data_IF_538763247132
#
_entry.id   IF_538763247132
#
_cell.length_a   1.000
_cell.length_b   1.000
_cell.length_c   1.000
_cell.angle_alpha   90.00
_cell.angle_beta   90.00
_cell.angle_gamma   90.00
#
_symmetry.space_group_name_H-M   'P 1'
#
loop_
_entity.id
_entity.type
_entity.pdbx_description
1 polymer ?
#
# COMPACT_ATOMS: atom_id res chain seq x y z
N UNK A 1 43.91 40.16 -59.19
CA UNK A 1 44.62 40.61 -58.28
C UNK A 1 43.63 40.77 -57.26
N UNK A 2 43.24 40.42 -56.27
CA UNK A 2 42.34 39.89 -55.23
C UNK A 2 42.51 39.20 -53.96
N UNK A 3 43.70 39.49 -52.97
CA UNK A 3 43.17 38.32 -51.74
C UNK A 3 44.21 39.01 -51.02
N UNK A 4 43.66 40.10 -50.38
CA UNK A 4 44.50 40.90 -49.10
C UNK A 4 43.76 41.90 -48.15
N UNK A 5 42.20 41.59 -48.45
CA UNK A 5 41.28 42.28 -47.26
C UNK A 5 40.55 41.15 -46.49
N UNK A 6 41.04 40.10 -45.79
CA UNK A 6 40.36 39.37 -45.12
C UNK A 6 40.88 39.40 -43.57
N UNK A 7 42.45 39.45 -43.36
CA UNK A 7 43.13 39.57 -42.16
C UNK A 7 43.14 40.73 -41.21
N UNK A 8 42.38 41.90 -41.66
CA UNK A 8 43.08 43.07 -40.93
C UNK A 8 41.69 43.01 -39.86
N UNK A 9 40.26 42.46 -40.14
CA UNK A 9 39.52 42.83 -39.19
C UNK A 9 39.19 41.61 -38.01
N UNK A 10 39.71 40.51 -38.33
CA UNK A 10 39.90 39.17 -37.18
C UNK A 10 40.84 39.82 -35.66
N UNK A 11 41.96 40.26 -36.86
CA UNK A 11 42.83 40.79 -35.08
C UNK A 11 41.87 41.56 -34.14
N UNK A 12 41.43 42.69 -34.45
CA UNK A 12 40.80 43.47 -33.66
C UNK A 12 39.62 42.82 -32.99
N UNK A 13 39.27 41.84 -33.42
CA UNK A 13 37.44 41.44 -32.94
C UNK A 13 37.94 40.42 -32.07
N UNK A 14 39.18 39.45 -31.99
CA UNK A 14 39.66 38.72 -31.59
C UNK A 14 40.35 39.28 -29.88
N UNK A 15 41.30 40.78 -30.20
CA UNK A 15 41.61 41.10 -29.12
C UNK A 15 40.52 41.92 -28.95
N UNK A 16 39.57 42.13 -28.78
CA UNK A 16 37.58 43.18 -28.07
C UNK A 16 37.81 41.91 -27.37
N UNK A 17 37.43 40.78 -27.57
CA UNK A 17 36.56 39.62 -27.12
C UNK A 17 37.51 39.33 -25.76
N UNK A 18 39.01 39.10 -26.34
CA UNK A 18 39.90 38.63 -25.53
C UNK A 18 39.98 39.75 -23.84
N UNK A 19 39.42 40.88 -24.49
CA UNK A 19 39.89 41.91 -23.44
C UNK A 19 38.07 42.42 -22.62
N UNK A 20 37.61 41.77 -23.30
CA UNK A 20 36.23 41.64 -22.53
C UNK A 20 36.04 40.76 -21.71
N UNK A 21 36.40 39.19 -21.92
CA UNK A 21 36.59 38.01 -21.06
C UNK A 21 37.73 38.10 -20.45
N UNK A 22 38.79 39.05 -20.16
CA UNK A 22 40.05 39.38 -18.94
C UNK A 22 39.10 40.74 -18.51
N UNK A 23 38.37 41.30 -18.52
CA UNK A 23 37.88 42.42 -17.58
C UNK A 23 36.70 41.19 -16.86
N UNK A 24 35.81 40.49 -17.62
CA UNK A 24 35.06 39.62 -16.79
C UNK A 24 35.66 38.85 -15.90
N UNK A 25 37.40 38.31 -15.98
CA UNK A 25 37.96 37.39 -14.75
C UNK A 25 38.14 38.28 -13.98
N UNK A 26 38.71 39.79 -13.90
CA UNK A 26 39.01 40.56 -12.98
C UNK A 26 38.24 40.86 -12.13
N UNK A 27 36.48 40.89 -12.58
CA UNK A 27 35.52 40.99 -11.94
C UNK A 27 35.20 39.94 -10.36
N UNK A 28 35.97 38.76 -10.98
CA UNK A 28 35.70 37.36 -10.20
C UNK A 28 36.29 37.27 -8.71
N UNK A 29 36.71 38.59 -8.31
CA UNK A 29 37.61 38.64 -6.87
C UNK A 29 36.70 38.92 -5.42
N UNK A 30 35.72 39.56 -5.99
CA UNK A 30 35.08 41.05 -4.96
C UNK A 30 34.15 39.86 -4.10
N UNK A 31 34.04 38.58 -5.09
CA UNK A 31 32.82 37.85 -4.14
C UNK A 31 33.07 36.68 -2.70
N UNK A 32 34.21 36.94 -2.25
CA UNK A 32 34.47 36.70 -1.45
C UNK A 32 33.83 38.00 0.33
N UNK A 33 32.68 37.86 0.53
CA UNK A 33 32.08 38.09 1.12
C UNK A 33 33.13 37.78 2.59
N UNK A 34 33.80 38.56 3.39
CA UNK A 34 34.34 37.83 4.50
C UNK A 34 32.73 37.99 5.52
N UNK A 35 32.51 36.64 5.34
CA UNK A 35 31.53 36.47 6.70
C UNK A 35 32.77 35.94 7.59
N UNK A 36 32.37 37.33 8.67
CA UNK A 36 33.00 37.36 9.40
C UNK A 36 32.57 36.20 10.59
N UNK A 37 33.90 35.20 10.60
CA UNK A 37 33.50 34.00 11.39
C UNK A 37 33.84 34.39 12.82
N UNK A 38 32.12 34.22 13.50
CA UNK A 38 32.45 34.15 15.28
C UNK A 38 32.64 32.69 15.82
N UNK A 39 33.19 32.89 16.91
CA UNK A 39 33.13 31.77 17.94
C UNK A 39 31.69 31.95 18.41
N UNK A 40 30.91 31.02 18.10
CA UNK A 40 29.72 31.03 19.62
C UNK A 40 29.73 29.94 20.26
N UNK A 41 29.73 30.40 21.24
CA UNK A 41 29.79 29.21 22.56
C UNK A 41 28.05 29.09 23.24
N UNK A 42 27.42 28.30 23.76
CA UNK A 42 26.41 28.00 24.54
C UNK A 42 26.36 26.87 24.96
N UNK A 43 25.55 26.61 25.77
CA UNK A 43 24.65 25.77 26.77
C UNK A 43 23.43 25.04 26.48
N UNK A 44 23.38 23.79 26.24
CA UNK A 44 22.07 23.29 25.58
C UNK A 44 21.85 22.50 26.96
N UNK A 45 20.59 22.96 27.49
CA UNK A 45 19.32 22.48 28.56
C UNK A 45 18.12 21.48 28.03
N UNK A 46 17.88 20.63 28.88
CA UNK A 46 16.58 19.76 29.09
C UNK A 46 15.77 20.10 30.29
N UNK A 47 14.43 19.61 30.41
CA UNK A 47 14.18 19.77 31.26
C UNK A 47 14.55 18.94 32.85
N UNK A 48 15.72 18.32 32.79
CA UNK A 48 16.23 17.29 33.80
C UNK A 48 17.53 18.39 34.28
N UNK A 49 18.39 18.74 33.02
CA UNK A 49 19.57 19.43 33.28
C UNK A 49 20.21 19.78 32.27
N UNK A 50 21.86 19.76 31.92
CA UNK A 50 22.51 20.21 30.84
C UNK A 50 22.40 18.38 29.91
N UNK A 51 22.39 18.88 28.74
CA UNK A 51 22.11 17.56 27.77
C UNK A 51 23.54 17.27 27.03
N UNK A 52 24.08 16.60 27.35
CA UNK A 52 25.50 15.51 27.05
C UNK A 52 25.85 14.91 25.69
N UNK A 53 25.94 15.48 24.50
CA UNK A 53 25.78 14.37 23.25
C UNK A 53 24.86 15.19 21.99
N UNK A 54 24.55 16.26 22.39
CA UNK A 54 24.14 16.57 21.76
C UNK A 54 24.69 17.25 20.60
N UNK A 55 23.84 17.24 18.92
CA UNK A 55 24.53 17.68 17.83
C UNK A 55 24.32 18.84 17.73
N UNK A 56 25.26 19.73 17.20
CA UNK A 56 25.31 21.17 16.83
C UNK A 56 25.70 21.61 15.87
N UNK A 57 25.27 21.64 14.32
CA UNK A 57 25.86 21.56 13.28
C UNK A 57 25.25 22.91 12.59
N UNK A 58 26.20 23.19 11.76
CA UNK A 58 25.90 24.39 10.76
C UNK A 58 24.72 24.21 9.91
N UNK A 59 23.69 24.49 9.08
CA UNK A 59 22.77 24.63 8.89
C UNK A 59 23.51 25.24 7.26
N UNK A 60 23.15 23.58 6.30
CA UNK A 60 23.74 23.59 5.39
C UNK A 60 25.28 23.27 4.59
N UNK A 61 25.93 23.02 5.69
CA UNK A 61 27.26 22.52 6.03
C UNK A 61 27.21 21.00 7.09
N UNK A 62 26.91 19.68 6.68
CA UNK A 62 26.65 18.81 7.52
C UNK A 62 28.82 18.44 8.43
N UNK A 63 29.41 19.19 7.77
CA UNK A 63 30.71 18.78 7.80
C UNK A 63 31.63 19.95 8.90
N UNK A 64 30.46 20.75 8.95
CA UNK A 64 31.29 22.00 10.15
C UNK A 64 29.86 21.82 11.48
N UNK A 65 29.99 20.66 12.80
CA UNK A 65 29.64 20.80 13.63
C UNK A 65 30.65 20.06 14.70
N UNK A 66 29.87 20.06 16.45
CA UNK A 66 30.28 20.12 17.21
C UNK A 66 29.07 19.22 17.91
N UNK A 67 30.15 18.67 19.38
CA UNK A 67 29.20 17.79 20.26
C UNK A 67 28.90 18.54 22.02
N UNK A 68 28.14 18.51 22.52
CA UNK A 68 27.68 19.26 23.44
C UNK A 68 28.61 18.63 24.36
N UNK A 69 29.65 19.06 25.36
CA UNK A 69 30.41 18.19 26.87
C UNK A 69 29.35 18.13 28.17
N UNK A 70 30.04 17.01 28.91
CA UNK A 70 29.45 16.82 30.43
C UNK A 70 28.05 17.60 30.46
N UNK A 71 28.72 19.26 31.14
CA UNK A 71 28.12 20.00 31.21
C UNK A 71 27.36 21.06 30.04
N UNK A 72 26.50 20.41 29.50
CA UNK A 72 26.12 20.93 27.91
C UNK A 72 26.52 22.01 27.24
N UNK A 73 27.59 22.11 27.33
CA UNK A 73 28.52 23.30 26.35
C UNK A 73 28.90 22.95 25.09
N UNK A 74 28.73 23.63 24.28
CA UNK A 74 29.57 23.77 22.54
C UNK A 74 30.20 25.00 22.65
N UNK A 75 31.04 24.66 21.54
CA UNK A 75 31.83 25.88 21.24
C UNK A 75 32.16 25.21 19.26
N UNK A 76 31.33 26.40 18.23
CA UNK A 76 31.57 26.50 16.88
C UNK A 76 31.99 27.54 16.79
N UNK A 77 32.93 27.30 15.49
CA UNK A 77 33.03 28.51 14.56
C UNK A 77 32.48 28.51 13.25
N UNK A 78 31.46 29.50 13.37
CA UNK A 78 30.23 29.38 12.07
C UNK A 78 30.28 31.38 11.39
N UNK A 79 29.87 31.06 10.23
CA UNK A 79 29.53 32.79 9.84
C UNK A 79 28.75 33.31 10.66
N UNK A 80 28.66 34.62 10.91
CA UNK A 80 27.94 35.52 11.85
C UNK A 80 26.84 35.60 11.46
N UNK A 81 26.25 35.41 10.16
CA UNK A 81 24.68 35.37 9.67
C UNK A 81 24.32 33.51 9.57
N UNK A 82 25.28 32.38 10.33
CA UNK A 82 24.76 30.94 10.08
C UNK A 82 23.39 30.74 10.90
N UNK A 83 22.89 29.80 10.49
CA UNK A 83 21.83 29.16 11.66
C UNK A 83 22.72 27.87 12.00
N UNK A 84 22.52 27.59 13.28
CA UNK A 84 23.14 26.18 13.87
C UNK A 84 21.54 25.60 13.97
N UNK A 85 21.47 24.12 13.62
CA UNK A 85 20.70 23.00 14.01
C UNK A 85 21.34 22.16 15.41
N UNK A 86 20.46 21.89 15.77
CA UNK A 86 20.45 21.18 17.29
C UNK A 86 19.80 20.19 17.53
N UNK A 87 20.36 18.91 17.48
CA UNK A 87 19.84 17.50 17.61
C UNK A 87 20.20 16.73 18.77
N UNK A 88 19.23 16.20 18.85
CA UNK A 88 19.26 15.07 20.01
C UNK A 88 18.31 13.48 19.80
N UNK A 89 18.56 12.54 19.91
CA UNK A 89 18.04 11.40 20.08
C UNK A 89 16.77 11.76 20.96
N UNK A 90 15.34 11.46 20.67
CA UNK A 90 14.06 11.89 21.56
C UNK A 90 13.52 13.57 21.69
N UNK A 91 14.30 14.20 20.69
CA UNK A 91 14.08 15.99 21.31
C UNK A 91 13.80 16.48 19.76
N UNK A 92 13.16 17.32 20.19
CA UNK A 92 12.60 18.27 18.40
C UNK A 92 13.88 19.17 18.18
N UNK A 93 14.11 18.94 16.99
CA UNK A 93 15.41 19.76 16.41
C UNK A 93 15.12 21.16 16.70
N UNK A 94 16.03 21.60 16.93
CA UNK A 94 15.84 23.49 17.20
C UNK A 94 16.64 24.01 16.48
N UNK A 95 16.02 24.58 15.64
CA UNK A 95 17.06 25.73 14.54
C UNK A 95 17.07 27.03 15.41
N UNK A 96 18.67 27.67 15.48
CA UNK A 96 18.79 28.47 16.44
C UNK A 96 19.67 29.95 14.85
N UNK A 97 19.07 30.90 14.53
CA UNK A 97 19.90 32.14 14.11
C UNK A 97 20.72 32.64 14.81
N UNK A 98 22.37 32.88 14.49
CA UNK A 98 23.60 32.91 15.31
C UNK A 98 22.88 34.93 15.47
N UNK A 99 22.79 35.36 14.33
CA UNK A 99 22.37 36.83 14.05
C UNK A 99 23.89 37.44 14.65
N UNK A 100 24.80 37.36 14.63
CA UNK A 100 26.12 37.84 15.09
C UNK A 100 26.21 37.85 16.82
N UNK A 101 25.36 37.08 17.26
CA UNK A 101 25.21 37.11 18.47
C UNK A 101 26.35 35.23 19.44
N UNK A 102 27.46 35.84 20.44
CA UNK A 102 28.47 35.03 20.60
C UNK A 102 28.30 33.86 21.69
N UNK A 103 26.84 33.89 22.27
CA UNK A 103 26.19 33.22 23.05
C UNK A 103 25.10 33.00 23.18
N UNK A 104 24.70 31.75 23.61
CA UNK A 104 23.52 31.04 23.32
C UNK A 104 23.08 30.06 24.91
N UNK A 105 21.65 29.80 25.24
CA UNK A 105 21.43 29.26 26.40
C UNK A 105 19.87 28.88 25.04
N UNK A 106 19.70 27.21 25.15
CA UNK A 106 18.56 26.52 24.28
C UNK A 106 18.30 25.54 25.22
N UNK A 107 17.26 25.85 24.97
CA UNK A 107 16.21 24.46 26.06
C UNK A 107 15.52 23.40 24.64
N UNK A 108 16.44 22.14 24.85
CA UNK A 108 15.55 20.87 23.82
C UNK A 108 14.50 20.68 24.65
N UNK A 109 13.20 20.49 24.13
CA UNK A 109 12.24 20.01 24.19
C UNK A 109 11.95 18.72 24.05
N UNK A 110 11.63 17.35 24.29
CA UNK A 110 11.04 16.12 24.22
C UNK A 110 10.78 15.78 23.12
N UNK A 111 11.13 15.47 21.93
CA UNK A 111 10.18 14.93 20.57
C UNK A 111 9.02 13.85 21.32
N UNK A 112 8.15 14.44 22.12
CA UNK A 112 7.17 13.43 22.24
C UNK A 112 5.80 13.16 21.29
N UNK A 113 6.50 13.43 20.17
CA UNK A 113 5.55 12.89 18.97
C UNK A 113 6.61 11.66 18.81
N UNK A 114 6.71 10.74 19.64
CA UNK A 114 6.17 9.44 19.23
C UNK A 114 4.87 9.50 19.07
N UNK A 115 4.94 8.72 18.01
CA UNK A 115 3.21 8.65 16.86
C UNK A 115 2.45 7.77 18.03
N UNK A 116 1.74 9.05 18.39
CA UNK A 116 0.47 8.38 19.60
C UNK A 116 -0.19 7.66 18.52
N UNK A 117 -0.65 6.28 18.08
CA UNK A 117 -1.52 5.41 18.10
C UNK A 117 -2.95 5.80 18.97
N UNK A 118 -3.53 6.52 18.32
CA UNK A 118 -4.75 7.11 18.99
C UNK A 118 -5.48 6.18 18.90
N UNK A 119 -6.16 5.27 19.67
CA UNK A 119 -7.36 4.63 19.42
C UNK A 119 -8.26 5.39 19.99
N UNK A 120 -9.81 5.49 19.04
CA UNK A 120 -11.05 5.80 19.42
C UNK A 120 -11.74 4.32 20.37
N UNK A 121 -12.08 5.11 21.56
CA UNK A 121 -12.79 3.95 22.65
C UNK A 121 -14.20 4.76 22.50
N UNK A 122 -15.33 4.16 21.66
CA UNK A 122 -16.69 5.12 22.40
C UNK A 122 -16.00 6.02 21.60
N UNK A 123 -16.64 7.35 22.83
CA UNK A 123 -16.67 8.70 22.27
C UNK A 123 -15.53 9.38 22.85
N UNK A 124 -14.64 8.97 22.82
CA UNK A 124 -13.02 9.30 23.43
C UNK A 124 -11.38 8.85 22.34
N UNK A 125 -11.11 10.06 22.35
CA UNK A 125 -9.16 9.41 22.08
C UNK A 125 -8.27 8.58 23.23
N UNK A 126 -8.09 7.61 23.35
CA UNK A 126 -6.63 7.41 24.44
C UNK A 126 -5.74 6.79 23.28
N UNK A 127 -4.65 6.78 24.38
CA UNK A 127 -3.25 6.69 23.62
C UNK A 127 -3.04 4.90 23.98
N UNK A 128 -3.00 4.50 23.20
CA UNK A 128 -2.68 2.62 23.28
C UNK A 128 -1.81 2.20 24.58
N UNK A 129 -0.67 2.94 24.73
CA UNK A 129 0.21 2.79 26.48
C UNK A 129 -1.11 2.48 27.57
N UNK A 130 -2.23 3.98 27.84
CA UNK A 130 -2.80 3.56 28.32
C UNK A 130 -4.18 3.28 28.46
N UNK A 131 -4.28 1.96 27.57
CA UNK A 131 -5.67 1.08 27.24
C UNK A 131 -5.35 -0.14 28.35
N UNK A 132 -6.05 -0.38 29.30
CA UNK A 132 -6.33 -1.42 30.08
C UNK A 132 -6.46 -2.84 29.75
N UNK A 133 -7.22 -2.75 28.58
CA UNK A 133 -7.67 -3.93 28.00
C UNK A 133 -6.97 -3.89 26.07
N UNK A 134 -7.23 -5.58 25.82
CA UNK A 134 -6.49 -5.56 24.72
C UNK A 134 -7.01 -4.94 23.11
N UNK A 135 -6.38 -4.49 23.20
CA UNK A 135 -7.37 -3.69 21.76
C UNK A 135 -6.06 -3.61 20.11
N UNK A 136 -6.49 -4.55 19.17
CA UNK A 136 -5.52 -4.39 17.85
C UNK A 136 -5.80 -2.68 17.49
N UNK A 137 -4.71 -2.69 16.81
CA UNK A 137 -5.19 -1.21 15.84
C UNK A 137 -3.82 -1.84 14.60
N UNK A 138 -4.67 -1.55 13.38
CA UNK A 138 -4.22 -1.22 12.14
C UNK A 138 -4.27 0.34 11.32
N UNK A 139 -2.72 0.41 10.97
CA UNK A 139 -2.77 1.78 10.72
C UNK A 139 -3.24 2.17 9.36
N UNK A 140 -3.14 3.76 8.71
CA UNK A 140 -3.78 3.84 7.31
C UNK A 140 -2.47 2.76 6.53
N UNK A 141 -1.15 3.14 7.02
CA UNK A 141 -0.08 2.96 5.81
C UNK A 141 0.25 1.27 6.09
N UNK A 142 -0.32 0.74 7.26
CA UNK A 142 -0.38 -1.08 6.56
C UNK A 142 -2.02 -1.54 5.78
N UNK A 143 -2.78 -1.03 6.36
CA UNK A 143 -4.24 -1.12 5.28
C UNK A 143 -3.69 -0.69 3.72
N UNK A 144 -2.48 0.36 3.38
CA UNK A 144 -2.58 1.16 2.21
C UNK A 144 -1.29 0.16 1.42
N UNK A 145 -0.59 -0.10 2.52
CA UNK A 145 0.85 -1.13 1.68
C UNK A 145 0.06 -2.55 1.24
N UNK A 146 -1.40 -2.65 1.27
CA UNK A 146 -1.94 -4.19 0.49
C UNK A 146 -3.00 -3.84 -0.38
N UNK A 147 -2.29 -4.26 -1.84
CA UNK A 147 -3.56 -4.27 -2.67
C UNK A 147 -4.71 -5.28 -2.37
N UNK A 148 -5.62 -4.70 -1.37
CA UNK A 148 -6.76 -5.56 -1.43
C UNK A 148 -7.90 -4.92 -2.03
N UNK A 149 -9.16 -5.53 -2.60
CA UNK A 149 -10.22 -4.59 -3.02
C UNK A 149 -11.54 -4.39 -2.05
N UNK A 150 -10.98 -4.59 -0.48
CA UNK A 150 -11.98 -4.39 0.19
C UNK A 150 -11.12 -4.62 1.68
N UNK A 151 -11.51 -3.52 2.62
CA UNK A 151 -10.81 -3.45 3.83
C UNK A 151 -11.22 -4.28 4.58
N UNK A 152 -12.24 -5.33 4.89
CA UNK A 152 -12.33 -6.70 5.56
C UNK A 152 -10.46 -7.52 5.07
N UNK A 153 -10.19 -7.60 3.80
CA UNK A 153 -8.89 -8.25 3.14
C UNK A 153 -7.99 -7.76 3.63
N UNK A 154 -8.06 -6.51 4.12
CA UNK A 154 -6.35 -5.48 4.49
C UNK A 154 -6.39 -6.15 5.86
N UNK A 155 -7.48 -6.22 6.50
CA UNK A 155 -7.68 -6.47 8.36
C UNK A 155 -7.03 -7.77 8.14
N UNK A 156 -6.47 -8.59 7.37
CA UNK A 156 -6.15 -10.12 7.31
C UNK A 156 -4.96 -10.44 7.72
N UNK A 157 -4.53 -10.64 8.99
CA UNK A 157 -3.30 -10.85 9.50
C UNK A 157 -2.81 -9.52 10.04
N UNK A 158 -3.18 -8.67 10.50
CA UNK A 158 -2.75 -6.93 10.53
C UNK A 158 -2.93 -7.20 12.59
N UNK A 159 -4.37 -7.97 12.50
CA UNK A 159 -4.42 -8.00 14.21
C UNK A 159 -4.77 -9.35 14.39
N UNK A 160 -3.80 -9.80 15.67
CA UNK A 160 -3.77 -10.87 16.23
C UNK A 160 -5.07 -11.03 16.69
N UNK A 161 -5.64 -12.32 16.46
CA UNK A 161 -6.86 -12.72 17.12
C UNK A 161 -7.89 -12.56 16.11
N UNK A 162 -7.91 -11.45 15.41
CA UNK A 162 -9.26 -11.54 14.37
C UNK A 162 -9.20 -12.50 12.81
N UNK A 163 -9.92 -13.31 13.38
CA UNK A 163 -10.19 -14.43 12.12
C UNK A 163 -11.27 -13.64 11.00
N UNK A 164 -10.48 -13.75 10.14
CA UNK A 164 -11.50 -13.63 8.66
C UNK A 164 -11.22 -14.69 7.84
N UNK A 165 -12.31 -15.01 7.17
CA UNK A 165 -12.96 -16.38 6.39
C UNK A 165 -13.77 -16.08 5.38
N UNK A 166 -13.16 -16.09 4.10
CA UNK A 166 -14.28 -16.35 3.14
C UNK A 166 -13.89 -17.92 2.77
N UNK A 167 -15.62 -17.79 1.97
CA UNK A 167 -15.97 -19.55 1.84
C UNK A 167 -15.64 -19.70 0.13
N UNK A 168 -15.84 -18.36 -0.06
CA UNK A 168 -15.87 -18.27 -1.68
C UNK A 168 -15.36 -17.11 -2.45
N UNK A 169 -14.61 -16.68 -3.53
CA UNK A 169 -14.01 -15.97 -4.40
C UNK A 169 -14.92 -15.02 -5.37
N UNK A 170 -16.33 -14.80 -4.83
CA UNK A 170 -17.28 -13.80 -5.33
C UNK A 170 -16.85 -12.37 -4.59
N UNK A 171 -16.65 -10.97 -5.16
CA UNK A 171 -16.84 -10.51 -4.95
C UNK A 171 -17.23 -9.42 -4.05
N UNK A 172 -18.59 -10.02 -3.65
CA UNK A 172 -19.75 -8.78 -3.04
C UNK A 172 -20.18 -10.15 -2.11
N UNK A 173 -19.12 -10.82 -1.63
CA UNK A 173 -20.13 -11.90 -0.45
C UNK A 173 -19.27 -11.11 0.99
N UNK A 174 -19.99 -10.61 1.70
CA UNK A 174 -19.93 -10.53 3.11
C UNK A 174 -18.68 -11.67 3.37
N UNK A 175 -18.00 -11.24 3.93
CA UNK A 175 -16.55 -12.19 4.82
C UNK A 175 -16.81 -12.54 6.60
N UNK A 176 -16.91 -13.69 6.71
CA UNK A 176 -17.35 -13.53 7.99
C UNK A 176 -15.58 -13.66 8.99
N UNK A 177 -16.37 -12.64 10.20
CA UNK A 177 -15.07 -12.30 10.89
C UNK A 177 -15.59 -12.60 12.12
N UNK A 178 -14.80 -13.02 12.93
CA UNK A 178 -14.69 -13.31 14.42
C UNK A 178 -13.80 -12.90 14.94
N UNK A 179 -13.68 -12.70 15.74
CA UNK A 179 -12.40 -12.07 16.92
C UNK A 179 -12.00 -13.01 18.00
N UNK A 180 -11.12 -13.53 18.47
CA UNK A 180 -10.51 -15.08 19.31
C UNK A 180 -11.61 -16.18 18.97
N UNK A 181 -12.01 -16.51 17.75
CA UNK A 181 -12.60 -17.74 17.05
C UNK A 181 -13.97 -17.83 17.37
N UNK A 182 -14.57 -18.80 17.13
CA UNK A 182 -16.30 -18.77 17.45
C UNK A 182 -16.83 -18.94 18.25
N UNK A 183 -17.61 -17.55 18.69
CA UNK A 183 -18.14 -17.34 20.43
C UNK A 183 -19.42 -18.12 20.49
N UNK A 184 -20.25 -19.02 19.52
CA UNK A 184 -21.82 -19.37 19.45
C UNK A 184 -21.41 -20.88 18.81
N UNK A 185 -22.38 -21.66 19.26
CA UNK A 185 -22.71 -23.17 19.30
C UNK A 185 -23.49 -23.24 18.33
N UNK A 186 -24.77 -22.57 18.64
CA UNK A 186 -26.16 -22.53 18.18
C UNK A 186 -26.34 -22.01 16.93
N UNK A 187 -27.00 -22.89 16.41
CA UNK A 187 -27.79 -22.54 14.81
C UNK A 187 -28.84 -21.22 15.12
N UNK A 188 -28.61 -20.19 14.21
CA UNK A 188 -28.98 -18.73 14.45
C UNK A 188 -28.42 -18.02 15.24
N UNK A 189 -27.27 -18.15 16.28
CA UNK A 189 -26.46 -17.34 17.11
C UNK A 189 -25.24 -16.66 16.38
N UNK A 190 -25.22 -15.77 15.34
CA UNK A 190 -24.34 -15.46 14.92
C UNK A 190 -23.05 -14.45 15.86
N UNK A 191 -21.34 -15.38 15.62
CA UNK A 191 -20.39 -14.46 16.33
C UNK A 191 -19.60 -13.83 16.04
N UNK A 192 -20.48 -12.74 15.27
CA UNK A 192 -19.95 -11.25 14.36
C UNK A 192 -19.73 -10.65 15.68
N UNK A 193 -18.57 -9.74 15.25
CA UNK A 193 -17.96 -8.50 16.25
C UNK A 193 -19.37 -7.36 15.98
N UNK A 194 -19.16 -6.35 16.62
CA UNK A 194 -20.14 -4.99 16.12
C UNK A 194 -19.21 -4.11 15.38
N UNK A 195 -19.57 -3.87 13.94
CA UNK A 195 -18.76 -2.84 13.10
C UNK A 195 -19.24 -1.65 13.54
N UNK A 196 -18.29 -0.44 13.63
CA UNK A 196 -18.76 0.65 13.88
C UNK A 196 -18.02 1.62 12.84
N UNK A 197 -18.61 2.38 12.26
CA UNK A 197 -17.75 3.19 10.72
C UNK A 197 -18.13 4.72 11.63
N UNK A 198 -17.10 5.91 11.74
CA UNK A 198 -17.19 6.87 12.73
C UNK A 198 -17.83 6.98 13.48
N UNK A 199 -18.84 5.35 14.70
CA UNK A 199 -19.84 5.44 16.04
C UNK A 199 -21.03 5.55 15.64
N UNK A 200 -21.47 5.28 14.17
CA UNK A 200 -22.53 4.42 14.01
C UNK A 200 -22.45 2.87 13.19
N UNK A 201 -23.36 2.05 13.27
CA UNK A 201 -23.34 0.47 12.80
C UNK A 201 -22.94 0.51 11.36
N UNK A 202 -22.57 -0.45 10.92
CA UNK A 202 -22.34 -0.36 9.65
C UNK A 202 -21.72 -1.53 8.71
N UNK A 203 -21.57 -1.40 7.31
CA UNK A 203 -20.87 -3.06 6.72
C UNK A 203 -19.27 -2.05 6.47
N UNK A 204 -18.09 -2.94 7.07
CA UNK A 204 -16.66 -2.44 6.90
C UNK A 204 -16.57 -2.61 5.27
N UNK A 205 -17.34 -3.75 4.29
CA UNK A 205 -17.10 -3.87 3.05
C UNK A 205 -17.66 -2.28 2.22
N UNK A 206 -18.76 -1.85 2.85
CA UNK A 206 -18.93 -0.57 1.93
C UNK A 206 -18.42 0.78 1.81
N UNK A 207 -16.73 0.40 3.38
CA UNK A 207 -15.67 1.53 3.19
C UNK A 207 -14.51 1.33 2.24
N UNK A 208 -14.27 2.33 1.66
CA UNK A 208 -12.77 2.31 0.90
C UNK A 208 -11.31 2.23 1.60
N UNK A 209 -10.63 1.14 1.70
CA UNK A 209 -9.63 0.94 2.18
C UNK A 209 -8.78 2.56 2.44
N UNK A 210 -8.99 3.18 1.07
CA UNK A 210 -8.11 4.16 1.07
C UNK A 210 -8.27 5.56 1.85
N UNK A 211 -9.66 5.31 2.17
CA UNK A 211 -10.66 6.92 3.40
C UNK A 211 -10.69 6.43 4.54
N UNK A 212 -9.87 5.16 4.71
CA UNK A 212 -9.35 4.46 6.72
C UNK A 212 -8.31 5.19 6.98
N UNK A 213 -8.56 6.13 8.24
CA UNK A 213 -7.58 6.51 8.98
C UNK A 213 -6.82 5.30 9.99
N UNK A 214 -7.93 4.34 10.46
CA UNK A 214 -7.43 3.12 11.51
C UNK A 214 -8.88 2.87 11.64
N UNK A 215 -8.08 1.83 12.41
CA UNK A 215 -9.19 0.34 12.12
C UNK A 215 -8.90 -0.12 13.62
N UNK A 216 -9.45 0.06 14.78
CA UNK A 216 -9.49 -0.33 16.23
C UNK A 216 -10.23 -1.40 16.48
N UNK A 217 -9.87 -2.47 16.93
CA UNK A 217 -10.35 -3.98 16.96
C UNK A 217 -10.46 -4.11 18.50
N UNK A 218 -11.38 -3.88 19.22
CA UNK A 218 -12.03 -4.06 20.74
C UNK A 218 -11.59 -5.56 20.82
N UNK A 219 -11.15 -6.57 21.45
CA UNK A 219 -11.04 -7.64 21.50
C UNK A 219 -11.73 -8.18 23.03
N UNK A 220 -11.28 -7.02 24.06
CA UNK A 220 -12.06 -7.61 25.31
C UNK A 220 -13.12 -7.25 25.94
N UNK A 221 -14.22 -7.89 26.89
CA UNK A 221 -15.17 -7.45 27.24
C UNK A 221 -15.02 -6.03 27.88
N UNK A 222 -14.09 -5.89 28.70
CA UNK A 222 -13.86 -4.52 29.36
C UNK A 222 -13.72 -3.20 28.16
N UNK A 223 -12.90 -3.67 27.03
CA UNK A 223 -13.35 -2.31 25.91
C UNK A 223 -14.55 -2.34 25.45
N UNK A 224 -14.93 -3.59 25.19
CA UNK A 224 -16.40 -3.65 24.03
C UNK A 224 -17.58 -3.36 25.46
N UNK A 225 -17.38 -3.13 26.58
CA UNK A 225 -18.58 -3.17 27.57
C UNK A 225 -19.27 -1.49 27.50
N UNK A 226 -18.31 -0.68 26.78
CA UNK A 226 -18.51 0.67 26.75
C UNK A 226 -20.35 1.00 25.54
N UNK A 227 -19.88 -0.38 24.54
CA UNK A 227 -21.03 -0.67 23.50
C UNK A 227 -21.92 -1.35 24.21
N UNK A 228 -22.46 -1.45 25.36
CA UNK A 228 -23.09 -2.66 25.64
C UNK A 228 -23.28 -3.89 25.34
N UNK A 229 -24.77 -4.50 25.54
CA UNK A 229 -25.18 -5.85 24.84
C UNK A 229 -25.18 -6.28 23.94
N UNK A 230 -24.69 -5.20 22.84
CA UNK A 230 -24.26 -5.28 21.16
C UNK A 230 -22.86 -5.55 20.92
N UNK A 231 -22.01 -5.94 21.99
CA UNK A 231 -21.18 -6.51 21.78
C UNK A 231 -20.40 -7.41 22.43
N UNK A 232 -20.89 -8.17 22.61
CA UNK A 232 -20.46 -9.84 23.42
C UNK A 232 -19.20 -10.37 22.71
N UNK A 233 -19.38 -9.84 21.75
CA UNK A 233 -17.81 -10.76 20.61
C UNK A 233 -16.95 -9.67 19.82
N UNK A 234 -16.87 -8.28 21.03
CA UNK A 234 -15.99 -7.72 20.30
C UNK A 234 -16.42 -6.23 19.70
N UNK A 235 -15.59 -5.18 19.21
CA UNK A 235 -16.21 -4.17 18.29
C UNK A 235 -15.00 -3.85 17.56
N UNK A 236 -14.97 -3.44 16.10
CA UNK A 236 -14.30 -3.29 14.95
C UNK A 236 -14.94 -1.64 15.27
N UNK A 237 -13.94 -0.85 14.95
CA UNK A 237 -14.22 0.76 15.26
C UNK A 237 -13.55 0.95 13.71
N UNK A 238 -14.12 1.70 12.34
CA UNK A 238 -13.12 2.20 11.73
C UNK A 238 -13.55 3.12 11.94
N UNK A 239 -12.18 4.14 11.95
CA UNK A 239 -12.34 5.62 11.69
C UNK A 239 -11.49 6.01 10.15
N UNK A 240 -12.69 7.09 9.83
CA UNK A 240 -12.24 7.47 8.32
C UNK A 240 -11.40 8.48 8.33
N UNK A 241 -10.66 9.03 7.27
CA UNK A 241 -10.03 10.17 7.77
C UNK A 241 -10.67 11.22 7.24
N UNK A 242 -9.91 12.50 8.11
CA UNK A 242 -10.81 13.76 8.08
C UNK A 242 -9.69 14.82 7.17
N UNK A 243 -10.86 16.14 7.16
CA UNK A 243 -9.90 17.16 6.27
C UNK A 243 -8.73 17.95 7.71
N UNK A 244 -7.66 17.88 7.62
CA UNK A 244 -6.99 18.65 7.86
C UNK A 244 -7.11 20.20 7.79
N UNK A 245 -7.04 21.17 9.17
CA UNK A 245 -6.99 22.36 9.55
C UNK A 245 -5.89 22.74 8.48
N UNK A 246 -5.51 23.60 7.95
CA UNK A 246 -4.51 23.85 7.03
C UNK A 246 -4.68 24.37 5.46
N UNK A 247 -3.42 23.85 4.74
CA UNK A 247 -3.37 23.81 2.88
C UNK A 247 -4.38 22.69 2.60
N UNK A 248 -4.75 22.55 1.63
CA UNK A 248 -5.62 21.50 0.90
C UNK A 248 -4.40 20.39 0.66
N UNK A 249 -4.93 19.15 0.75
CA UNK A 249 -3.67 18.48 0.49
C UNK A 249 -4.26 17.48 -0.40
N UNK A 250 -4.09 17.64 -1.55
CA UNK A 250 -5.20 16.70 -2.40
C UNK A 250 -4.34 15.23 -2.99
N UNK A 251 -4.52 14.51 -2.58
CA UNK A 251 -4.34 12.76 -2.99
C UNK A 251 -4.95 12.22 -4.18
N UNK A 252 -4.36 11.83 -5.02
CA UNK A 252 -4.81 10.97 -6.58
C UNK A 252 -4.03 9.71 -6.32
N UNK A 253 -4.68 8.60 -6.31
CA UNK A 253 -4.27 7.18 -5.94
C UNK A 253 -4.53 6.56 -7.55
N UNK A 254 -3.81 5.80 -8.00
CA UNK A 254 -4.20 4.98 -8.97
C UNK A 254 -3.78 3.69 -9.54
N UNK A 255 -4.69 2.33 -9.23
CA UNK A 255 -4.38 1.31 -9.58
C UNK A 255 -4.42 0.38 -10.37
N UNK A 256 -3.64 -0.07 -11.11
CA UNK A 256 -3.37 -1.27 -12.47
C UNK A 256 -3.54 -2.65 -12.00
N UNK A 257 -4.21 -3.34 -12.42
CA UNK A 257 -4.27 -4.82 -11.76
C UNK A 257 -4.81 -6.05 -12.85
N UNK A 258 -3.50 -6.78 -13.09
CA UNK A 258 -3.95 -7.62 -14.40
C UNK A 258 -4.36 -9.16 -13.20
N UNK A 259 -5.62 -9.88 -13.25
CA UNK A 259 -5.73 -10.82 -12.55
C UNK A 259 -5.86 -12.29 -13.39
N UNK A 260 -5.49 -13.24 -13.20
CA UNK A 260 -5.50 -14.46 -13.69
C UNK A 260 -5.47 -15.58 -12.37
N UNK A 261 -6.64 -16.44 -13.42
CA UNK A 261 -6.91 -17.77 -12.29
C UNK A 261 -5.28 -18.76 -11.94
N UNK A 262 -5.30 -18.91 -10.81
CA UNK A 262 -4.46 -19.56 -10.56
C UNK A 262 -4.22 -20.82 -10.27
N UNK A 263 -5.41 -21.72 -10.07
CA UNK A 263 -5.70 -23.00 -9.84
C UNK A 263 -6.78 -23.66 -10.83
N UNK A 264 -6.98 -23.49 -12.55
CA UNK A 264 -7.94 -23.99 -13.02
C UNK A 264 -8.02 -25.51 -13.04
N UNK A 265 -8.64 -26.32 -12.55
CA UNK A 265 -8.93 -27.55 -12.68
C UNK A 265 -8.71 -28.28 -14.13
N UNK A 266 -7.79 -28.39 -14.69
CA UNK A 266 -8.07 -29.52 -15.79
C UNK A 266 -9.17 -30.76 -16.03
N UNK A 267 -9.82 -30.57 -17.53
CA UNK A 267 -11.02 -31.32 -17.55
C UNK A 267 -10.26 -32.51 -17.93
N UNK A 268 -10.64 -33.80 -18.04
CA UNK A 268 -10.29 -34.98 -18.49
C UNK A 268 -10.77 -34.71 -20.04
N UNK A 269 -9.58 -35.87 -20.70
CA UNK A 269 -10.40 -35.36 -22.00
C UNK A 269 -11.24 -36.46 -22.89
N UNK A 270 -11.67 -35.89 -23.85
CA UNK A 270 -13.13 -36.33 -24.05
C UNK A 270 -13.12 -37.88 -24.88
N UNK A 271 -11.92 -38.31 -25.20
CA UNK A 271 -11.82 -39.55 -25.46
C UNK A 271 -11.90 -41.15 -23.98
N UNK A 272 -11.10 -40.06 -23.21
CA UNK A 272 -10.90 -40.73 -21.55
C UNK A 272 -12.33 -40.76 -20.84
N UNK A 273 -12.83 -39.33 -21.40
CA UNK A 273 -14.31 -39.57 -20.77
C UNK A 273 -15.08 -40.50 -21.03
N UNK A 274 -14.98 -40.49 -22.27
CA UNK A 274 -16.39 -41.26 -23.12
C UNK A 274 -15.84 -43.12 -23.06
N UNK A 275 -14.62 -43.43 -22.56
CA UNK A 275 -14.08 -44.41 -21.94
C UNK A 275 -14.87 -44.63 -20.51
N UNK A 276 -14.43 -43.99 -20.01
CA UNK A 276 -14.83 -44.00 -18.57
C UNK A 276 -16.37 -44.55 -17.90
N UNK A 277 -17.18 -43.64 -19.27
CA UNK A 277 -18.22 -44.15 -18.87
C UNK A 277 -19.00 -45.23 -19.62
N UNK A 278 -18.14 -45.71 -21.17
CA UNK A 278 -18.49 -47.13 -21.54
C UNK A 278 -18.41 -48.22 -20.50
N UNK A 279 -17.02 -47.67 -19.72
CA UNK A 279 -16.50 -48.83 -18.37
C UNK A 279 -17.41 -48.97 -17.70
N UNK A 280 -18.18 -48.03 -17.31
CA UNK A 280 -19.24 -47.85 -15.74
C UNK A 280 -20.38 -48.97 -16.68
N UNK A 281 -20.77 -47.91 -17.60
CA UNK A 281 -21.93 -48.82 -18.62
C UNK A 281 -21.67 -50.76 -18.69
N UNK A 282 -20.60 -50.80 -19.44
CA UNK A 282 -20.10 -52.24 -19.50
C UNK A 282 -20.66 -53.13 -17.65
N UNK A 283 -19.54 -52.96 -16.90
CA UNK A 283 -20.00 -52.98 -15.14
C UNK A 283 -21.40 -53.14 -15.25
N UNK A 284 -22.10 -52.00 -15.10
CA UNK A 284 -23.71 -52.09 -15.32
C UNK A 284 -24.41 -53.12 -15.71
N UNK A 285 -23.24 -53.78 -16.65
CA UNK A 285 -24.66 -54.45 -17.55
C UNK A 285 -25.17 -53.89 -19.10
N UNK A 286 -25.49 -52.41 -18.99
CA UNK A 286 -25.62 -51.38 -19.49
C UNK A 286 -25.04 -51.49 -21.41
N UNK A 287 -25.32 -50.93 -22.24
CA UNK A 287 -24.95 -50.72 -23.63
C UNK A 287 -24.28 -49.77 -23.29
N UNK A 288 -23.29 -49.75 -24.22
CA UNK A 288 -21.71 -48.91 -24.07
C UNK A 288 -22.84 -47.38 -24.55
N UNK A 289 -22.44 -46.30 -24.18
CA UNK A 289 -23.10 -44.86 -23.75
C UNK A 289 -22.44 -44.09 -24.89
N UNK A 290 -21.44 -44.76 -25.60
CA UNK A 290 -20.50 -44.11 -27.09
C UNK A 290 -20.72 -45.44 -27.78
N UNK A 291 -20.63 -44.96 -29.22
CA UNK A 291 -20.45 -45.99 -30.17
C UNK A 291 -18.79 -45.60 -30.67
N UNK A 292 -18.53 -46.94 -30.80
CA UNK A 292 -17.03 -46.71 -31.31
C UNK A 292 -16.55 -46.07 -32.40
N UNK A 293 -17.60 -45.69 -33.70
CA UNK A 293 -17.03 -44.78 -34.56
C UNK A 293 -17.00 -43.23 -33.83
N UNK A 294 -17.66 -42.58 -32.69
CA UNK A 294 -17.71 -41.41 -31.95
C UNK A 294 -16.16 -41.87 -30.99
N UNK A 295 -16.19 -42.73 -30.68
CA UNK A 295 -14.66 -42.80 -30.19
C UNK A 295 -13.15 -42.43 -30.82
N UNK A 296 -13.81 -43.40 -31.83
CA UNK A 296 -12.50 -43.12 -33.81
C UNK A 296 -12.50 -41.94 -33.22
N UNK A 297 -13.45 -40.79 -33.70
CA UNK A 297 -13.93 -39.57 -34.04
C UNK A 297 -12.89 -38.81 -32.83
N UNK A 298 -13.25 -39.03 -31.80
CA UNK A 298 -12.60 -38.35 -31.05
C UNK A 298 -10.96 -38.59 -30.79
N UNK A 299 -10.63 -39.61 -31.02
CA UNK A 299 -9.23 -39.87 -31.54
C UNK A 299 -8.17 -38.94 -32.68
N UNK A 300 -8.88 -39.20 -33.71
CA UNK A 300 -8.94 -38.25 -34.48
C UNK A 300 -8.69 -36.87 -34.65
N UNK A 301 -9.65 -36.49 -34.20
CA UNK A 301 -9.78 -35.08 -33.97
C UNK A 301 -8.72 -34.31 -32.22
N UNK A 302 -8.19 -35.48 -31.80
CA UNK A 302 -7.16 -35.03 -30.73
C UNK A 302 -5.69 -35.11 -31.53
N UNK A 303 -5.78 -36.22 -32.41
CA UNK A 303 -4.72 -36.06 -33.67
C UNK A 303 -4.68 -35.09 -34.67
N UNK A 304 -5.93 -34.38 -34.64
CA UNK A 304 -5.75 -33.60 -35.81
C UNK A 304 -5.41 -32.41 -34.83
N UNK A 305 -5.01 -31.80 -33.79
CA UNK A 305 -4.61 -30.66 -32.92
C UNK A 305 -6.04 -30.16 -32.09
N UNK A 306 -7.19 -30.63 -31.95
CA UNK A 306 -8.08 -30.71 -30.92
C UNK A 306 -7.99 -29.01 -30.82
N UNK A 307 -9.02 -28.36 -31.26
CA UNK A 307 -9.18 -27.29 -31.02
C UNK A 307 -10.80 -27.52 -29.81
N UNK A 308 -10.72 -26.29 -29.35
CA UNK A 308 -12.24 -26.50 -28.78
C UNK A 308 -13.55 -25.82 -29.25
N UNK A 309 -13.72 -25.99 -30.79
CA UNK A 309 -13.91 -25.42 -31.56
C UNK A 309 -14.50 -26.48 -32.75
N UNK A 310 -15.83 -26.97 -32.91
CA UNK A 310 -16.50 -27.98 -33.75
C UNK A 310 -16.53 -29.32 -32.58
N UNK A 311 -16.32 -30.57 -33.93
CA UNK A 311 -17.10 -31.78 -33.09
C UNK A 311 -18.05 -31.84 -32.90
N UNK A 312 -19.71 -31.12 -33.01
CA UNK A 312 -21.14 -31.19 -32.97
C UNK A 312 -21.10 -31.69 -34.38
N UNK A 313 -21.26 -32.54 -34.73
CA UNK A 313 -22.15 -32.90 -36.21
C UNK A 313 -23.44 -32.56 -36.34
N UNK A 314 -23.97 -31.90 -37.21
CA UNK A 314 -25.31 -30.84 -37.62
C UNK A 314 -25.75 -31.90 -38.80
N UNK A 315 -27.14 -31.58 -38.22
CA UNK A 315 -28.12 -32.33 -38.77
C UNK A 315 -28.36 -32.15 -40.67
N UNK A 316 -27.75 -30.91 -40.64
CA UNK A 316 -27.32 -30.25 -42.03
C UNK A 316 -29.04 -29.98 -42.65
N UNK A 317 -29.86 -30.18 -42.29
CA UNK A 317 -31.58 -29.47 -42.24
C UNK A 317 -31.89 -27.98 -41.79
N UNK A 318 -31.62 -28.27 -40.73
CA UNK A 318 -31.56 -26.50 -39.83
C UNK A 318 -30.24 -26.44 -38.85
N UNK A 319 -29.85 -25.23 -39.53
CA UNK A 319 -28.74 -24.14 -39.42
C UNK A 319 -28.57 -24.37 -37.59
N UNK A 320 -27.39 -24.75 -36.95
CA UNK A 320 -27.29 -24.96 -35.71
C UNK A 320 -28.27 -26.17 -35.22
N UNK A 321 -28.60 -27.08 -36.11
CA UNK A 321 -29.15 -28.07 -34.76
C UNK A 321 -27.84 -28.88 -35.03
N UNK A 322 -27.98 -29.93 -33.25
CA UNK A 322 -27.38 -31.23 -33.74
C UNK A 322 -28.07 -32.37 -34.55
N UNK A 323 -26.97 -33.03 -34.94
CA UNK A 323 -27.48 -34.18 -35.33
C UNK A 323 -27.36 -34.92 -33.91
N UNK A 324 -28.37 -35.76 -33.63
CA UNK A 324 -28.32 -36.27 -32.43
C UNK A 324 -28.30 -35.84 -31.30
N UNK A 325 -28.03 -36.68 -29.88
CA UNK A 325 -27.76 -36.09 -28.73
C UNK A 325 -26.58 -35.58 -28.92
N UNK A 326 -26.34 -34.18 -28.24
CA UNK A 326 -24.84 -33.24 -28.28
C UNK A 326 -24.28 -34.02 -27.30
N UNK A 327 -24.74 -34.96 -26.23
CA UNK A 327 -23.68 -35.64 -25.17
C UNK A 327 -23.08 -36.73 -25.61
N UNK A 328 -23.81 -37.36 -26.46
CA UNK A 328 -23.64 -38.55 -27.22
C UNK A 328 -22.76 -38.93 -28.27
N UNK A 329 -23.00 -38.24 -29.09
CA UNK A 329 -22.39 -37.62 -30.85
C UNK A 329 -21.51 -35.96 -30.60
N UNK A 330 -21.10 -35.51 -29.72
CA UNK A 330 -19.56 -34.71 -29.19
C UNK A 330 -18.84 -35.39 -29.34
N UNK A 331 -17.43 -34.89 -30.33
CA UNK A 331 -16.45 -35.43 -30.46
C UNK A 331 -15.34 -34.40 -30.08
N UNK A 332 -15.52 -33.12 -29.86
CA UNK A 332 -14.51 -32.02 -29.33
C UNK A 332 -13.69 -32.07 -27.91
N UNK A 333 -12.91 -32.08 -28.03
CA UNK A 333 -11.94 -31.93 -26.89
C UNK A 333 -12.03 -30.52 -26.13
N UNK A 334 -13.08 -30.03 -25.20
CA UNK A 334 -13.03 -28.81 -24.66
C UNK A 334 -13.10 -28.76 -23.37
N UNK A 335 -11.65 -27.83 -23.06
CA UNK A 335 -11.67 -27.73 -21.42
C UNK A 335 -12.53 -26.52 -21.11
N UNK A 336 -13.40 -26.32 -20.94
CA UNK A 336 -14.58 -25.41 -20.07
C UNK A 336 -14.47 -25.17 -19.02
N UNK A 337 -13.50 -25.17 -18.15
CA UNK A 337 -13.37 -24.13 -17.10
C UNK A 337 -12.15 -23.11 -17.89
N UNK A 338 -10.85 -23.51 -19.17
CA UNK A 338 -10.49 -22.75 -19.76
C UNK A 338 -10.90 -21.69 -20.63
N UNK A 339 -12.11 -22.00 -20.99
CA UNK A 339 -13.20 -21.64 -21.83
C UNK A 339 -13.91 -20.11 -21.17
N UNK A 340 -14.76 -20.87 -19.83
CA UNK A 340 -15.56 -20.34 -18.92
C UNK A 340 -14.12 -18.94 -18.32
N UNK A 341 -13.42 -19.39 -18.20
CA UNK A 341 -12.34 -18.36 -17.11
C UNK A 341 -11.26 -17.91 -18.62
N UNK A 342 -11.25 -16.59 -18.30
CA UNK A 342 -10.21 -16.04 -18.94
C UNK A 342 -9.06 -15.83 -18.56
N UNK A 343 -7.63 -16.08 -19.47
CA UNK A 343 -6.83 -16.37 -19.02
C UNK A 343 -5.85 -15.00 -18.19
N UNK A 344 -6.80 -13.46 -18.37
CA UNK A 344 -6.39 -12.56 -17.81
C UNK A 344 -7.19 -11.47 -17.87
N UNK A 345 -7.90 -10.61 -16.69
CA UNK A 345 -8.79 -9.61 -16.44
C UNK A 345 -8.10 -8.41 -16.03
N UNK A 346 -8.08 -7.52 -16.60
CA UNK A 346 -7.60 -6.07 -16.36
C UNK A 346 -8.38 -5.22 -15.40
N UNK A 347 -8.32 -4.77 -14.55
CA UNK A 347 -9.08 -4.36 -13.52
C UNK A 347 -8.48 -2.69 -12.92
N UNK A 348 -8.55 -1.31 -12.91
CA UNK A 348 -8.27 -0.04 -12.72
C UNK A 348 -9.14 0.44 -11.69
N UNK A 349 -8.74 1.29 -10.58
CA UNK A 349 -8.83 1.81 -9.53
C UNK A 349 -8.85 3.21 -9.60
N UNK A 350 -9.01 4.13 -9.29
CA UNK A 350 -9.35 5.60 -8.84
C UNK A 350 -9.43 6.18 -7.68
N UNK A 351 -8.58 6.51 -7.29
CA UNK A 351 -9.11 7.24 -5.60
C UNK A 351 -8.91 8.72 -5.68
N UNK A 352 -9.54 9.58 -5.26
CA UNK A 352 -9.51 10.94 -5.28
C UNK A 352 -9.75 11.10 -3.79
N UNK A 353 -8.72 11.70 -2.88
CA UNK A 353 -9.03 12.21 -1.64
C UNK A 353 -8.97 13.53 -1.43
N UNK A 354 -9.31 14.49 -0.40
CA UNK A 354 -8.90 16.12 0.26
C UNK A 354 -8.79 16.14 1.56
#
# INVERSE_FOLDING_TARGET
MKRQRFFEGLGLKVYVTLAICMALLLNVQFLNAQSSTINVKGVVNDAMGPVIGASVVEKGNATNGTITDIDGNFSLKVPSDATLTISFIGYKTVELPVAGKTSFTVTLKEDSEMLDEVVVVGFGTQKKVNLTGSVGLATAKEIEARPVANATQALQGLVPGLQITTNTGELDKNMSINIRGNGTIGDGSSGSPLILIDGMEGDINTVNPQDIENISVLKDAAASSIYGSRAPFGVILVTTKKGKSGKPTINYNNSFRFNSPVNLPEMMDSYTFANYFNEAARNGQDNAQFSDTVMQQMLDFQAAGGTNRGGLPTDGNVWGKPAGDPFTTAYANTDWFSEIYKGSSFSQEHNFSV
#
